data_IF_929352531465
#
_entry.id   IF_929352531465
#
_cell.length_a   1.000
_cell.length_b   1.000
_cell.length_c   1.000
_cell.angle_alpha   90.00
_cell.angle_beta   90.00
_cell.angle_gamma   90.00
#
_symmetry.space_group_name_H-M   'P 1'
#
loop_
_entity.id
_entity.type
_entity.pdbx_description
1 polymer ?
#
# COMPACT_ATOMS: atom_id res chain seq x y z
N UNK A 1 18.69 1.89 11.09
CA UNK A 1 17.60 1.97 11.50
C UNK A 1 16.43 1.00 10.70
N UNK A 2 15.87 0.14 11.28
CA UNK A 2 14.76 -0.54 10.55
C UNK A 2 13.01 0.02 10.41
N UNK A 3 12.07 -0.16 9.81
CA UNK A 3 11.13 0.44 9.10
C UNK A 3 10.32 -0.95 8.62
N UNK A 4 9.31 -1.60 9.54
CA UNK A 4 8.53 -2.74 9.13
C UNK A 4 7.02 -2.14 9.31
N UNK A 5 6.52 -1.91 8.06
CA UNK A 5 5.11 -1.89 8.28
C UNK A 5 3.91 -3.36 8.73
N UNK A 6 4.61 -4.10 8.65
CA UNK A 6 3.53 -5.45 9.18
C UNK A 6 1.99 -5.03 10.06
N UNK A 7 2.12 -4.39 10.97
CA UNK A 7 0.84 -3.96 11.31
C UNK A 7 -0.16 -3.20 10.66
N UNK A 8 0.57 -2.58 9.42
CA UNK A 8 -0.35 -1.74 8.53
C UNK A 8 -0.84 -2.80 7.33
N UNK A 9 0.08 -3.27 7.44
CA UNK A 9 -0.63 -4.54 6.55
C UNK A 9 -1.40 -5.70 6.88
N UNK A 10 -1.87 -5.82 8.29
CA UNK A 10 -2.17 -6.85 9.32
C UNK A 10 -2.97 -6.12 9.31
N UNK A 11 -3.75 -4.86 9.70
CA UNK A 11 -4.90 -4.38 9.59
C UNK A 11 -4.89 -4.32 8.47
N UNK A 12 -4.42 -3.83 7.09
CA UNK A 12 -5.32 -3.23 6.29
C UNK A 12 -6.23 -5.13 6.03
N UNK A 13 -5.44 -6.24 5.32
CA UNK A 13 -6.33 -7.35 5.70
C UNK A 13 -7.02 -7.96 6.24
N UNK A 14 -7.30 -7.39 7.72
CA UNK A 14 -8.27 -7.81 8.29
C UNK A 14 -9.13 -6.80 8.00
N UNK A 15 -9.53 -5.49 7.85
CA UNK A 15 -10.41 -4.40 7.41
C UNK A 15 -10.99 -5.20 6.31
N UNK A 16 -10.53 -6.35 5.15
CA UNK A 16 -11.15 -6.75 3.81
C UNK A 16 -11.99 -7.62 4.97
N UNK A 17 -11.12 -8.33 5.04
CA UNK A 17 -11.97 -9.54 5.42
C UNK A 17 -13.36 -9.34 6.67
N UNK A 18 -13.49 -8.24 7.55
CA UNK A 18 -14.57 -7.69 7.84
C UNK A 18 -15.41 -7.25 7.11
N UNK A 19 -14.79 -6.05 6.18
CA UNK A 19 -15.48 -5.75 5.05
C UNK A 19 -16.46 -6.76 4.31
N UNK A 20 -15.82 -7.90 3.60
CA UNK A 20 -16.59 -9.19 2.87
C UNK A 20 -17.50 -10.12 4.12
N UNK A 21 -17.30 -10.21 4.98
CA UNK A 21 -17.84 -10.89 6.05
C UNK A 21 -19.49 -10.19 6.47
N UNK A 22 -18.75 -8.92 6.94
CA UNK A 22 -20.32 -7.76 6.98
C UNK A 22 -21.10 -8.09 5.66
N UNK A 23 -20.52 -7.71 4.49
CA UNK A 23 -21.26 -7.97 3.34
C UNK A 23 -22.25 -9.06 3.49
N UNK A 24 -21.82 -10.32 3.69
CA UNK A 24 -22.29 -11.69 2.84
C UNK A 24 -23.53 -12.20 4.97
N UNK A 25 -23.83 -11.06 5.54
CA UNK A 25 -24.22 -11.19 6.89
C UNK A 25 -25.63 -10.48 6.11
N UNK A 26 -25.01 -9.09 5.74
CA UNK A 26 -26.03 -8.14 5.77
C UNK A 26 -26.53 -7.58 4.82
N UNK A 27 -26.84 -8.81 3.15
CA UNK A 27 -27.20 -8.67 2.33
C UNK A 27 -28.34 -9.72 2.61
N UNK A 28 -28.39 -10.75 2.97
CA UNK A 28 -29.21 -11.74 3.34
C UNK A 28 -30.21 -11.16 4.51
N UNK A 29 -29.80 -10.71 5.57
CA UNK A 29 -30.55 -9.65 6.06
C UNK A 29 -31.23 -8.86 5.45
N UNK A 30 -31.20 -8.14 5.05
CA UNK A 30 -31.62 -7.27 3.88
C UNK A 30 -32.99 -8.13 2.63
N UNK A 31 -32.40 -8.87 2.51
CA UNK A 31 -33.42 -9.57 1.50
C UNK A 31 -34.57 -10.32 1.97
N UNK A 32 -34.01 -11.29 3.37
CA UNK A 32 -35.23 -12.18 4.01
C UNK A 32 -36.20 -11.22 5.18
N UNK A 33 -35.62 -10.06 5.41
CA UNK A 33 -36.25 -9.56 6.01
C UNK A 33 -37.58 -8.59 5.57
N UNK A 34 -38.82 -9.05 5.98
CA UNK A 34 -40.06 -8.34 5.86
C UNK A 34 -39.94 -6.80 6.18
N UNK A 35 -39.43 -6.33 7.41
CA UNK A 35 -39.30 -4.70 7.21
C UNK A 35 -38.66 -4.13 6.04
N UNK A 36 -38.16 -4.68 5.34
CA UNK A 36 -37.54 -4.04 3.90
C UNK A 36 -38.05 -4.60 2.86
N UNK A 37 -39.34 -4.59 2.86
CA UNK A 37 -40.35 -5.48 1.88
C UNK A 37 -41.40 -4.02 1.67
N UNK A 38 -41.78 -2.47 2.67
CA UNK A 38 -42.02 -1.27 2.25
C UNK A 38 -40.81 -0.57 2.30
N UNK A 39 -40.62 0.23 1.23
CA UNK A 39 -39.54 1.45 0.97
C UNK A 39 -39.36 1.81 2.43
N UNK A 40 -38.24 1.71 2.66
CA UNK A 40 -37.43 2.71 4.28
C UNK A 40 -37.54 3.75 3.91
N UNK A 41 -37.60 4.94 4.20
CA UNK A 41 -37.07 6.14 4.50
C UNK A 41 -36.74 6.46 2.37
N UNK A 42 -38.43 5.95 1.84
CA UNK A 42 -38.44 6.25 -0.12
C UNK A 42 -37.20 5.34 -0.34
N UNK A 43 -36.26 4.28 -0.25
CA UNK A 43 -35.64 3.77 -0.81
C UNK A 43 -36.28 2.07 -0.38
N UNK A 44 -36.20 1.68 -2.03
CA UNK A 44 -36.62 0.64 -2.28
C UNK A 44 -35.17 -0.76 -1.54
N UNK A 45 -35.52 -2.02 -1.49
CA UNK A 45 -34.70 -2.94 -0.94
C UNK A 45 -33.69 -3.45 -1.88
N UNK A 46 -33.95 -2.91 -2.79
CA UNK A 46 -33.01 -3.58 -3.73
C UNK A 46 -32.10 -1.84 -4.26
N UNK A 47 -32.36 -0.97 -4.14
CA UNK A 47 -31.65 0.11 -4.13
C UNK A 47 -30.58 0.03 -2.78
N UNK A 48 -31.07 -0.79 -1.31
CA UNK A 48 -30.42 -0.47 -0.33
C UNK A 48 -29.06 -1.57 -0.77
N UNK A 49 -29.23 -2.34 -1.51
CA UNK A 49 -28.58 -3.51 -1.77
C UNK A 49 -27.36 -3.65 -2.82
N UNK A 50 -28.27 -2.33 -3.80
CA UNK A 50 -27.61 -1.89 -5.21
C UNK A 50 -25.98 -0.73 -4.24
N UNK A 51 -26.31 0.29 -3.12
CA UNK A 51 -25.59 1.18 -2.80
C UNK A 51 -24.78 0.55 -2.11
N UNK A 52 -25.49 -0.72 -1.28
CA UNK A 52 -24.07 -1.70 -0.48
C UNK A 52 -22.96 -2.29 -1.37
N UNK A 53 -23.17 -2.83 -2.55
CA UNK A 53 -22.60 -3.51 -3.34
C UNK A 53 -21.78 -2.63 -4.22
N UNK A 54 -21.93 -1.38 -4.32
CA UNK A 54 -21.36 -0.53 -5.04
C UNK A 54 -20.31 0.23 -4.34
N UNK A 55 -20.41 0.64 -2.77
CA UNK A 55 -19.77 1.11 -1.95
C UNK A 55 -17.97 -0.05 -1.77
N UNK A 56 -18.82 -0.73 -1.71
CA UNK A 56 -17.59 -2.38 -1.59
C UNK A 56 -16.94 -2.20 -2.80
N UNK A 57 -17.53 -2.19 -4.14
CA UNK A 57 -16.99 -2.14 -5.48
C UNK A 57 -15.96 -1.11 -5.34
N UNK A 58 -16.51 0.25 -4.92
CA UNK A 58 -15.56 1.58 -5.18
C UNK A 58 -14.25 1.30 -3.77
N UNK A 59 -14.90 1.29 -3.09
CA UNK A 59 -13.43 0.91 -1.96
C UNK A 59 -12.61 -0.53 -2.50
N UNK A 60 -12.74 -1.53 -3.19
CA UNK A 60 -11.54 -2.35 -3.48
C UNK A 60 -11.12 -1.81 -4.56
N UNK A 61 -11.80 -1.01 -5.54
CA UNK A 61 -11.23 -0.30 -6.51
C UNK A 61 -10.27 1.01 -5.82
N UNK A 62 -10.12 1.80 -4.80
CA UNK A 62 -9.60 2.83 -4.59
C UNK A 62 -8.38 2.17 -4.07
N UNK A 63 -8.77 0.87 -2.79
CA UNK A 63 -7.16 -0.08 -2.45
C UNK A 63 -6.61 -0.53 -3.91
N UNK A 64 -7.10 -1.30 -4.97
CA UNK A 64 -6.66 -1.37 -6.12
C UNK A 64 -5.37 -0.01 -6.39
N UNK A 65 -5.95 0.69 -6.79
CA UNK A 65 -5.34 1.94 -7.11
C UNK A 65 -4.36 2.27 -6.13
N UNK A 66 -4.54 2.43 -5.36
CA UNK A 66 -3.14 2.84 -3.95
C UNK A 66 -2.08 1.93 -4.25
N UNK A 67 -2.09 0.42 -4.61
CA UNK A 67 -1.45 -0.39 -5.17
C UNK A 67 -0.41 -0.91 -3.66
N UNK A 68 -1.26 -0.89 -2.21
CA UNK A 68 -0.48 -0.72 -1.30
C UNK A 68 0.53 -2.44 -1.48
N UNK A 69 2.11 -1.68 -1.21
CA UNK A 69 2.60 -3.24 -0.70
C UNK A 69 3.41 -3.04 0.83
N UNK A 70 3.82 -4.72 1.20
CA UNK A 70 4.48 -4.68 2.29
C UNK A 70 5.45 -3.83 1.92
N UNK A 71 6.46 -3.41 2.66
CA UNK A 71 7.98 -2.59 3.06
C UNK A 71 8.42 -3.41 4.63
N UNK A 72 9.74 -3.53 4.18
CA UNK A 72 10.73 -3.82 5.15
C UNK A 72 12.02 -3.14 4.60
N UNK A 73 12.63 -2.40 5.24
CA UNK A 73 13.56 -1.38 4.88
C UNK A 73 14.74 -1.29 6.14
N UNK A 74 16.09 -1.69 6.32
CA UNK A 74 16.94 -2.10 6.89
C UNK A 74 18.25 -1.02 6.43
N UNK A 75 18.80 -0.02 7.15
CA UNK A 75 20.11 0.37 7.02
C UNK A 75 20.61 0.31 8.23
N UNK A 76 21.26 -0.94 8.84
CA UNK A 76 21.98 -0.93 9.88
C UNK A 76 23.07 -1.27 9.33
N UNK A 77 23.76 -1.65 8.32
CA UNK A 77 25.15 -2.20 8.14
C UNK A 77 25.08 -1.10 6.43
N UNK A 78 26.26 -2.07 6.14
CA UNK A 78 26.87 -1.07 5.21
C UNK A 78 26.20 -0.94 3.51
N UNK A 79 24.81 -1.63 3.84
CA UNK A 79 24.29 -2.26 2.65
C UNK A 79 22.54 -1.74 2.86
N UNK A 80 21.92 -0.94 2.09
CA UNK A 80 20.34 -0.85 2.12
C UNK A 80 19.76 -1.50 1.97
N UNK A 81 18.63 -2.54 2.50
CA UNK A 81 17.79 -3.73 2.36
C UNK A 81 16.62 -3.36 1.63
N UNK A 82 15.95 -3.16 0.76
CA UNK A 82 14.28 -3.19 0.95
C UNK A 82 14.02 -4.47 -0.07
N UNK A 83 12.95 -4.82 1.37
CA UNK A 83 11.97 -6.07 1.08
C UNK A 83 10.83 -5.56 0.77
N UNK A 84 10.11 -5.88 -0.45
CA UNK A 84 8.94 -5.21 -0.94
C UNK A 84 8.18 -6.64 -1.55
N UNK A 85 6.39 -6.98 -1.30
CA UNK A 85 5.65 -7.52 -1.94
C UNK A 85 4.19 -6.51 -1.95
N UNK A 86 3.44 -7.20 -2.87
CA UNK A 86 2.10 -5.98 -3.18
C UNK A 86 1.35 -7.21 -2.35
N UNK A 87 0.55 -6.28 -1.78
CA UNK A 87 -0.60 -6.60 -0.93
C UNK A 87 -1.53 -6.83 -1.56
N UNK A 88 -1.87 -6.78 -3.25
CA UNK A 88 -3.00 -7.45 -4.03
C UNK A 88 -3.01 -8.81 -3.75
N UNK A 89 -4.57 -9.49 -3.92
CA UNK A 89 -4.55 -10.64 -3.91
C UNK A 89 -4.17 -11.65 -5.22
N UNK A 90 -3.30 -12.56 -5.20
CA UNK A 90 -2.77 -13.35 -6.59
C UNK A 90 -1.72 -12.82 -6.86
N UNK A 91 -1.10 -11.67 -6.47
CA UNK A 91 0.44 -10.70 -7.07
C UNK A 91 1.77 -10.75 -5.83
N UNK A 92 1.59 -11.46 -5.23
CA UNK A 92 2.41 -11.73 -3.86
C UNK A 92 3.93 -11.93 -4.34
N UNK A 93 4.66 -11.70 -5.56
CA UNK A 93 5.90 -11.40 -5.35
C UNK A 93 6.86 -10.82 -4.69
N UNK A 94 7.21 -11.65 -3.82
CA UNK A 94 8.07 -10.97 -3.25
C UNK A 94 9.28 -10.75 -3.59
N UNK A 95 10.38 -9.37 -3.70
CA UNK A 95 10.76 -8.64 -4.21
C UNK A 95 11.85 -8.34 -3.43
N UNK A 96 13.56 -8.26 -2.99
CA UNK A 96 14.61 -7.52 -2.46
C UNK A 96 15.54 -6.89 -3.33
N UNK A 97 16.00 -5.81 -2.80
CA UNK A 97 16.81 -4.60 -3.33
C UNK A 97 17.88 -4.51 -2.24
N UNK A 98 18.81 -4.48 -2.87
CA UNK A 98 20.40 -4.40 -1.79
C UNK A 98 21.13 -3.29 -2.83
N UNK A 99 21.26 -2.47 -1.91
CA UNK A 99 22.03 -1.26 -2.35
C UNK A 99 23.39 -0.72 -1.18
N UNK A 100 24.46 -0.90 -1.70
CA UNK A 100 25.99 -0.55 -1.13
C UNK A 100 25.78 1.15 -1.00
N UNK A 101 25.73 0.84 0.72
CA UNK A 101 25.24 3.07 0.67
C UNK A 101 26.31 3.59 -0.39
N UNK A 102 27.64 3.72 -0.13
CA UNK A 102 28.15 4.31 -1.12
C UNK A 102 27.86 4.54 -2.45
N UNK A 103 27.15 3.14 -3.11
CA UNK A 103 26.57 3.19 -4.57
C UNK A 103 25.16 4.12 -5.35
N UNK A 104 24.52 4.72 -3.96
CA UNK A 104 23.40 5.02 -3.95
C UNK A 104 23.72 6.35 -4.64
N UNK A 105 23.28 6.70 -5.74
CA UNK A 105 23.27 8.15 -6.15
C UNK A 105 22.07 8.76 -6.18
N UNK A 106 20.81 8.77 -6.02
CA UNK A 106 19.92 9.46 -5.60
C UNK A 106 18.35 8.69 -5.74
N UNK A 107 17.50 9.13 -5.27
CA UNK A 107 16.04 8.85 -5.27
C UNK A 107 15.11 9.58 -5.48
N UNK A 108 14.16 9.23 -5.80
CA UNK A 108 12.97 9.74 -6.67
C UNK A 108 11.66 9.41 -6.06
N UNK A 109 10.89 10.21 -5.53
CA UNK A 109 9.36 10.03 -4.96
C UNK A 109 8.30 10.90 -6.02
N UNK A 110 7.78 9.65 -6.87
CA UNK A 110 6.29 10.02 -7.97
C UNK A 110 5.57 9.88 -6.88
N UNK A 111 4.59 11.23 -6.63
CA UNK A 111 3.36 11.13 -6.04
C UNK A 111 2.21 10.99 -7.52
N UNK A 112 1.43 10.23 -7.29
CA UNK A 112 -0.04 10.46 -7.99
C UNK A 112 -1.45 10.20 -7.21
N UNK A 113 -2.07 10.28 -7.70
CA UNK A 113 -3.71 10.81 -7.16
C UNK A 113 -3.53 11.21 -6.02
N UNK A 114 -3.77 12.88 -6.68
CA UNK A 114 -3.76 13.77 -5.91
C UNK A 114 -2.85 13.48 -4.48
N UNK A 115 -2.00 12.81 -4.58
CA UNK A 115 -0.85 12.64 -3.35
C UNK A 115 -0.73 11.43 -2.75
N UNK A 116 -1.99 10.91 -2.85
CA UNK A 116 -2.50 9.54 -1.93
C UNK A 116 -1.11 8.43 -1.95
N UNK A 117 -0.97 8.29 -3.66
CA UNK A 117 -0.17 7.33 -4.03
C UNK A 117 1.60 7.99 -3.94
N UNK A 118 2.55 7.28 -3.19
CA UNK A 118 3.69 7.46 -3.31
C UNK A 118 4.48 6.43 -4.07
N UNK A 119 5.44 6.68 -4.64
CA UNK A 119 6.42 5.64 -5.26
C UNK A 119 7.20 6.14 -5.11
N UNK A 120 8.26 5.24 -4.80
CA UNK A 120 9.48 5.38 -4.41
C UNK A 120 10.76 4.72 -5.41
N UNK A 121 11.64 5.65 -6.63
CA UNK A 121 12.45 4.86 -7.21
C UNK A 121 13.70 5.28 -6.42
N UNK A 122 14.31 4.05 -6.70
CA UNK A 122 16.32 4.50 -6.66
C UNK A 122 16.83 3.91 -7.50
N UNK A 123 18.22 4.73 -7.35
CA UNK A 123 19.38 4.82 -8.51
C UNK A 123 20.37 4.36 -8.12
N UNK A 124 21.10 3.80 -8.37
CA UNK A 124 22.48 2.92 -8.15
C UNK A 124 23.71 2.89 -9.07
N UNK A 125 24.68 3.34 -9.05
CA UNK A 125 25.92 3.25 -9.96
C UNK A 125 26.30 2.13 -10.19
N UNK A 126 26.49 0.93 -10.62
CA UNK A 126 27.08 0.04 -11.09
C UNK A 126 27.81 -0.18 -12.31
N UNK A 127 29.94 -0.17 -12.22
CA UNK A 127 30.18 0.05 -13.14
C UNK A 127 30.11 1.08 -13.77
N UNK A 128 30.36 2.06 -13.02
CA UNK A 128 30.05 3.90 -14.14
C UNK A 128 29.04 3.76 -14.88
N UNK A 129 27.56 3.14 -15.05
CA UNK A 129 26.30 3.31 -14.86
C UNK A 129 25.59 3.71 -14.24
N UNK A 130 24.65 4.33 -14.44
CA UNK A 130 23.35 4.49 -13.54
C UNK A 130 22.25 3.26 -13.84
N UNK A 131 22.01 2.51 -12.90
CA UNK A 131 20.57 1.79 -13.00
C UNK A 131 19.38 2.23 -11.85
N UNK A 132 18.42 2.32 -12.65
CA UNK A 132 16.83 2.44 -12.14
C UNK A 132 16.41 1.49 -11.72
N UNK A 133 16.38 0.67 -10.58
CA UNK A 133 15.32 0.10 -10.11
C UNK A 133 14.05 0.33 -10.43
N UNK A 134 13.48 -0.77 -10.46
CA UNK A 134 11.59 -0.71 -10.45
C UNK A 134 10.88 0.61 -9.08
N UNK A 135 10.11 1.27 -9.67
CA UNK A 135 9.47 2.02 -8.78
C UNK A 135 8.54 1.03 -7.56
N UNK A 136 8.76 1.04 -6.35
CA UNK A 136 8.52 0.72 -5.26
C UNK A 136 7.28 1.81 -4.68
N UNK A 137 6.09 0.91 -4.69
CA UNK A 137 4.96 1.91 -4.01
C UNK A 137 5.40 1.64 -2.26
N UNK A 138 5.44 2.86 -1.58
CA UNK A 138 5.01 3.34 -0.35
C UNK A 138 4.54 4.03 0.28
N UNK A 139 2.77 4.08 -0.12
CA UNK A 139 1.78 4.44 -0.11
C UNK A 139 1.23 4.13 1.69
N UNK A 140 1.45 2.68 2.10
CA UNK A 140 1.19 2.32 2.83
C UNK A 140 2.29 2.48 4.32
N UNK A 141 2.96 3.16 4.30
CA UNK A 141 4.09 3.61 5.70
C UNK A 141 3.72 4.69 5.82
N UNK A 142 3.52 4.70 7.39
CA UNK A 142 2.60 5.80 7.98
C UNK A 142 4.12 7.45 8.17
N UNK A 143 3.39 8.40 8.50
CA UNK A 143 4.31 9.64 8.05
C UNK A 143 5.27 9.78 8.57
N UNK A 144 5.47 8.99 9.84
CA UNK A 144 6.60 8.85 10.48
C UNK A 144 8.02 8.46 9.76
N UNK A 145 7.19 7.23 9.83
CA UNK A 145 8.24 6.11 9.00
C UNK A 145 8.71 6.72 7.42
N UNK A 146 7.76 7.34 6.76
CA UNK A 146 8.12 8.32 6.00
C UNK A 146 9.34 9.40 6.03
N UNK A 147 9.24 9.79 6.52
CA UNK A 147 10.34 11.14 6.91
C UNK A 147 11.27 10.27 7.47
N UNK A 148 11.72 9.01 8.24
CA UNK A 148 12.63 8.37 8.72
C UNK A 148 13.31 7.96 8.24
N UNK A 149 12.12 7.52 6.75
CA UNK A 149 12.88 6.50 5.34
C UNK A 149 13.60 7.60 4.46
N UNK A 150 13.15 9.06 4.39
CA UNK A 150 13.85 10.16 3.77
C UNK A 150 15.35 10.85 4.42
N UNK A 151 14.99 10.74 5.84
CA UNK A 151 16.44 10.83 5.83
C UNK A 151 17.61 9.64 6.03
N UNK A 152 16.77 8.66 5.99
CA UNK A 152 18.15 7.44 6.14
C UNK A 152 18.70 7.43 4.81
N UNK A 153 17.68 7.63 3.52
CA UNK A 153 18.08 7.71 2.59
C UNK A 153 19.15 9.40 2.18
N UNK A 154 18.80 9.97 2.33
CA UNK A 154 19.62 11.29 2.40
C UNK A 154 20.78 10.69 3.07
N UNK A 155 20.66 10.43 4.30
CA UNK A 155 22.05 10.34 4.65
C UNK A 155 23.11 9.81 3.98
N UNK A 156 22.36 8.08 3.19
CA UNK A 156 23.37 7.36 2.22
C UNK A 156 24.30 7.94 1.72
N UNK A 157 23.28 9.11 0.69
CA UNK A 157 23.86 9.84 -0.50
C UNK A 157 24.64 10.62 -0.25
N UNK A 158 24.38 11.83 0.78
CA UNK A 158 25.70 12.38 1.52
C UNK A 158 26.88 11.91 1.53
N UNK A 159 27.01 10.61 2.06
CA UNK A 159 28.08 9.91 2.58
C UNK A 159 29.31 9.12 1.16
N UNK A 160 28.61 9.94 0.09
CA UNK A 160 29.40 9.81 -1.15
C UNK A 160 29.74 11.17 -1.76
N UNK A 161 30.04 12.06 -1.46
CA UNK A 161 30.48 13.34 -1.44
C UNK A 161 31.59 13.58 -0.40
#
# INVERSE_FOLDING_TARGET
MIIDNTKVVIRDRMMMYVMAISLTVIIPLICLSDYFNDPVLGISRELYVIIICAGYVLYNLYRFFLNLNFIYFNDQFEKIIFKYYSLRPFMQKRRSIEIVKGTLVKFEIKKGLAGLKKNLILYQKINNKIAKYPSISISAINNEEYKNLLSALNASISNNK
#
